data_IF_725675348196
#
_entry.id   IF_725675348196
#
_cell.length_a   1.000
_cell.length_b   1.000
_cell.length_c   1.000
_cell.angle_alpha   90.00
_cell.angle_beta   90.00
_cell.angle_gamma   90.00
#
_symmetry.space_group_name_H-M   'P 1'
#
loop_
_entity.id
_entity.type
_entity.pdbx_description
1 polymer ?
#
# COMPACT_ATOMS: atom_id res chain seq x y z
N UNK A 1 17.17 -2.57 -15.63
CA UNK A 1 17.09 -2.33 -13.84
C UNK A 1 17.08 -1.24 -13.42
N UNK A 2 16.43 -0.02 -13.87
CA UNK A 2 17.00 1.63 -13.62
C UNK A 2 16.25 1.58 -12.53
N UNK A 3 16.48 1.95 -11.08
CA UNK A 3 16.76 2.74 -10.06
C UNK A 3 16.07 4.17 -9.91
N UNK A 4 14.91 3.95 -10.15
CA UNK A 4 13.59 4.79 -9.95
C UNK A 4 13.87 5.37 -8.64
N UNK A 5 14.39 7.12 -8.01
CA UNK A 5 14.29 7.14 -6.92
C UNK A 5 12.17 6.71 -6.26
N UNK A 6 12.56 6.34 -4.99
CA UNK A 6 11.40 6.38 -4.64
C UNK A 6 11.18 7.68 -4.13
N UNK A 7 10.31 8.40 -4.53
CA UNK A 7 9.55 9.59 -4.01
C UNK A 7 9.03 9.51 -2.28
N UNK A 8 9.28 10.58 -1.80
CA UNK A 8 8.52 10.18 -0.03
C UNK A 8 7.53 11.46 -0.12
N UNK A 9 6.39 11.12 0.31
CA UNK A 9 5.62 11.80 0.61
C UNK A 9 5.21 12.03 1.93
N UNK A 10 4.94 13.37 2.88
CA UNK A 10 4.67 13.32 4.14
C UNK A 10 2.89 13.73 4.10
N UNK A 11 2.23 13.12 4.66
CA UNK A 11 0.93 13.43 4.90
C UNK A 11 0.21 13.61 5.95
N UNK A 12 -0.74 14.34 6.18
CA UNK A 12 -1.22 14.69 7.30
C UNK A 12 -2.79 14.25 7.87
N UNK A 13 -3.18 13.10 6.93
CA UNK A 13 -4.57 11.68 7.06
C UNK A 13 -4.67 11.03 6.60
N UNK A 14 -5.57 10.21 6.94
CA UNK A 14 -5.93 8.82 6.33
C UNK A 14 -6.67 9.56 4.67
N UNK A 15 -7.41 10.68 5.13
CA UNK A 15 -8.04 10.69 3.51
C UNK A 15 -6.77 11.68 2.75
N UNK A 16 -5.75 12.35 2.91
CA UNK A 16 -4.84 12.61 1.80
C UNK A 16 -4.48 11.38 1.21
N UNK A 17 -4.14 9.97 2.06
CA UNK A 17 -3.73 8.82 1.11
C UNK A 17 -4.48 8.51 0.55
N UNK A 18 -6.10 8.20 0.76
CA UNK A 18 -7.32 7.84 0.26
C UNK A 18 -7.02 8.84 -1.40
N UNK A 19 -7.34 9.99 -0.74
CA UNK A 19 -6.95 10.88 -1.89
C UNK A 19 -5.83 10.70 -3.13
N UNK A 20 -5.05 10.47 -2.90
CA UNK A 20 -3.68 9.96 -3.48
C UNK A 20 -3.42 9.07 -4.19
N UNK A 21 -4.44 7.91 -3.15
CA UNK A 21 -4.74 6.46 -3.84
C UNK A 21 -5.47 6.61 -5.36
N UNK A 22 -6.41 7.19 -5.15
CA UNK A 22 -7.41 8.01 -6.64
C UNK A 22 -6.57 8.20 -7.04
N UNK A 23 -6.19 9.42 -6.94
CA UNK A 23 -5.56 10.36 -7.97
C UNK A 23 -3.87 9.15 -9.00
N UNK A 24 -3.58 8.68 -8.09
CA UNK A 24 -2.27 7.73 -9.15
C UNK A 24 -2.89 7.05 -9.62
N UNK A 25 -3.75 5.75 -9.19
CA UNK A 25 -4.15 4.71 -9.77
C UNK A 25 -5.88 5.38 -10.87
N UNK A 26 -6.16 6.10 -10.62
CA UNK A 26 -7.39 7.05 -11.75
C UNK A 26 -8.41 6.27 -11.25
N UNK A 27 -8.74 5.81 -9.47
CA UNK A 27 -9.94 5.16 -9.43
C UNK A 27 -11.00 6.15 -8.76
N UNK A 28 -12.26 6.08 -8.58
CA UNK A 28 -13.22 6.76 -7.98
C UNK A 28 -12.54 7.07 -6.45
N UNK A 29 -12.81 8.26 -6.29
CA UNK A 29 -12.70 8.82 -4.43
C UNK A 29 -13.20 7.91 -3.83
N UNK A 30 -12.87 6.89 -3.12
CA UNK A 30 -13.51 5.92 -1.68
C UNK A 30 -12.37 6.34 -0.42
N UNK A 31 -12.79 5.28 0.58
CA UNK A 31 -11.79 5.28 1.59
C UNK A 31 -10.74 4.49 1.41
N UNK A 32 -9.88 4.13 0.47
CA UNK A 32 -9.34 2.97 0.17
C UNK A 32 -8.26 2.72 1.67
N UNK A 33 -7.99 3.24 2.35
CA UNK A 33 -7.48 3.33 3.86
C UNK A 33 -7.76 2.71 4.61
N UNK A 34 -9.46 2.57 4.48
CA UNK A 34 -9.66 2.49 6.18
C UNK A 34 -11.08 1.61 5.64
N UNK A 35 -11.62 1.63 4.61
CA UNK A 35 -12.01 0.22 3.67
C UNK A 35 -11.75 -0.98 3.32
N UNK A 36 -11.58 -1.85 2.98
CA UNK A 36 -11.14 -3.05 2.55
C UNK A 36 -11.59 -3.35 1.59
N UNK A 37 -13.19 -3.26 1.21
CA UNK A 37 -13.84 -3.65 0.29
C UNK A 37 -13.19 -2.16 -1.09
N UNK A 38 -12.83 -1.05 -0.49
CA UNK A 38 -12.45 -0.25 -1.24
C UNK A 38 -10.94 -0.40 -1.28
N UNK A 39 -9.96 -0.95 -0.57
CA UNK A 39 -8.82 -1.64 -0.88
C UNK A 39 -8.87 -2.68 -2.03
N UNK A 40 -9.70 -3.44 -1.67
CA UNK A 40 -9.96 -4.40 -3.03
C UNK A 40 -10.15 -3.91 -4.07
N UNK A 41 -10.73 -3.16 -4.52
CA UNK A 41 -11.40 -2.45 -5.85
C UNK A 41 -9.63 -2.01 -6.23
N UNK A 42 -8.64 -1.08 -5.42
CA UNK A 42 -7.30 -0.97 -5.93
C UNK A 42 -6.63 -2.53 -5.88
N UNK A 43 -6.70 -3.32 -5.60
CA UNK A 43 -6.03 -5.17 -5.76
C UNK A 43 -6.26 -5.43 -7.25
N UNK A 44 -8.07 -5.06 -7.17
CA UNK A 44 -8.29 -5.52 -8.95
C UNK A 44 -8.47 -5.10 -9.69
N UNK A 45 -8.01 -4.01 -9.95
CA UNK A 45 -7.30 -2.83 -10.48
C UNK A 45 -6.58 -2.89 -11.28
N UNK A 46 -5.24 -3.15 -9.74
CA UNK A 46 -4.11 -3.76 -10.25
C UNK A 46 -3.76 -4.82 -10.90
N UNK A 47 -4.86 -6.32 -10.24
CA UNK A 47 -4.44 -7.54 -11.43
C UNK A 47 -4.82 -7.33 -12.46
N UNK A 48 -6.02 -6.38 -12.80
CA UNK A 48 -6.40 -6.23 -14.45
C UNK A 48 -5.78 -5.77 -15.49
N UNK A 49 -4.71 -4.65 -14.70
CA UNK A 49 -4.32 -3.88 -15.68
C UNK A 49 -2.53 -3.62 -15.51
N UNK A 50 -2.07 -4.62 -14.43
CA UNK A 50 -0.38 -4.94 -15.00
C UNK A 50 0.00 -5.83 -15.03
N UNK A 51 1.15 -5.77 -15.66
CA UNK A 51 1.90 -6.54 -16.38
C UNK A 51 2.38 -8.45 -15.32
N UNK A 52 2.37 -9.57 -15.12
CA UNK A 52 2.13 -10.75 -13.99
C UNK A 52 1.80 -9.94 -13.04
N UNK A 53 0.35 -9.81 -12.93
CA UNK A 53 0.05 -9.53 -11.79
C UNK A 53 -0.10 -10.70 -10.07
N UNK A 54 0.19 -10.19 -9.34
CA UNK A 54 0.33 -11.02 -7.89
C UNK A 54 -0.29 -10.15 -7.42
N UNK A 55 -0.89 -10.90 -5.58
CA UNK A 55 -1.00 -10.12 -4.74
C UNK A 55 -0.89 -11.58 -3.35
N UNK A 56 -0.51 -10.93 -2.43
CA UNK A 56 -0.57 -11.60 -1.34
C UNK A 56 -1.13 -10.82 -0.07
N UNK A 57 -1.41 -11.53 0.80
CA UNK A 57 -2.14 -10.55 2.32
C UNK A 57 -1.82 -12.02 3.10
N UNK A 58 -1.23 -11.94 4.44
CA UNK A 58 -1.06 -12.64 5.28
C UNK A 58 -1.10 -11.55 6.81
N UNK A 59 -1.79 -11.98 7.62
CA UNK A 59 -1.94 -12.02 9.05
C UNK A 59 -1.48 -12.36 9.89
N UNK A 60 -0.19 -12.29 10.35
CA UNK A 60 0.37 -12.43 11.81
C UNK A 60 1.43 -11.11 12.80
N UNK A 61 0.60 -11.51 13.43
CA UNK A 61 1.70 -10.80 14.32
C UNK A 61 3.54 -11.18 14.23
N UNK A 62 4.34 -10.36 14.25
CA UNK A 62 5.39 -10.64 13.84
C UNK A 62 6.11 -9.65 14.99
N UNK A 63 6.81 -10.52 15.66
CA UNK A 63 7.91 -9.94 17.02
C UNK A 63 9.20 -9.02 15.66
N UNK A 64 9.34 -9.01 14.33
CA UNK A 64 10.20 -8.58 13.64
C UNK A 64 9.76 -6.55 13.93
N UNK A 65 8.24 -6.86 13.63
CA UNK A 65 7.41 -5.45 13.24
C UNK A 65 6.07 -5.67 14.06
N UNK A 66 6.51 -5.58 15.63
CA UNK A 66 5.46 -4.94 16.85
C UNK A 66 4.07 -4.28 16.24
N UNK A 67 2.89 -4.77 16.15
CA UNK A 67 1.96 -3.45 15.98
C UNK A 67 1.35 -3.60 14.56
N UNK A 68 1.84 -4.58 13.29
CA UNK A 68 1.95 -4.18 11.97
C UNK A 68 1.73 -5.98 12.02
N UNK A 69 0.13 -6.55 11.94
CA UNK A 69 0.25 -7.77 11.92
C UNK A 69 0.10 -8.11 10.35
N UNK A 70 -0.78 -6.77 9.17
CA UNK A 70 -0.79 -7.20 8.18
C UNK A 70 0.31 -7.22 6.88
N UNK A 71 0.77 -8.01 6.57
CA UNK A 71 2.23 -8.26 5.31
C UNK A 71 1.21 -7.82 4.18
N UNK A 72 1.75 -7.30 3.25
CA UNK A 72 1.46 -7.33 1.84
C UNK A 72 2.33 -7.25 1.12
N UNK A 73 2.24 -7.94 -0.10
CA UNK A 73 2.88 -8.29 -1.41
C UNK A 73 2.02 -8.10 -2.64
N UNK A 74 2.52 -7.10 -3.73
CA UNK A 74 2.00 -7.00 -4.72
C UNK A 74 2.91 -7.62 -5.95
N UNK A 75 4.01 -8.15 -5.32
CA UNK A 75 5.51 -8.56 -6.79
C UNK A 75 6.04 -10.17 -6.38
N UNK A 76 5.94 -10.42 -5.01
CA UNK A 76 6.48 -11.78 -4.39
C UNK A 76 7.90 -11.33 -3.46
N UNK A 77 8.18 -10.36 -3.70
CA UNK A 77 10.28 -9.98 -3.43
C UNK A 77 10.02 -9.36 -2.00
N UNK A 78 8.68 -8.64 -1.97
CA UNK A 78 8.84 -7.80 -0.93
C UNK A 78 7.49 -7.36 -0.57
N UNK A 79 7.97 -7.49 1.09
CA UNK A 79 6.41 -7.30 1.82
C UNK A 79 6.09 -5.65 2.69
N UNK A 80 5.38 -5.26 2.61
CA UNK A 80 4.82 -3.87 3.11
C UNK A 80 3.96 -4.17 4.64
N UNK A 81 4.68 -4.07 5.83
CA UNK A 81 3.53 -4.24 6.49
C UNK A 81 3.02 -3.19 7.17
N UNK A 82 1.61 -3.19 7.56
CA UNK A 82 0.25 -2.46 8.00
C UNK A 82 -0.25 -2.79 9.18
N UNK A 83 -0.73 -1.91 9.94
CA UNK A 83 -1.51 -1.53 11.05
C UNK A 83 -2.84 -2.34 10.78
N UNK A 84 -3.46 -2.26 9.43
CA UNK A 84 -4.46 -2.65 8.94
C UNK A 84 -4.28 -3.24 7.67
N UNK A 85 -5.07 -4.30 6.87
CA UNK A 85 -4.95 -4.57 6.11
C UNK A 85 -4.79 -3.50 4.71
N UNK A 86 -6.15 -2.17 4.74
CA UNK A 86 -6.49 -1.99 3.89
C UNK A 86 -5.17 -0.62 3.81
N UNK A 87 -4.85 -0.24 4.44
CA UNK A 87 -3.09 0.67 5.29
C UNK A 87 -2.12 -0.16 4.18
N UNK A 88 -2.03 -1.46 4.35
CA UNK A 88 -0.56 -2.61 4.05
C UNK A 88 -0.94 -2.26 2.66
N UNK A 89 -2.13 -2.52 1.80
CA UNK A 89 -2.23 -2.30 0.64
C UNK A 89 -1.81 -1.17 -0.48
N UNK A 90 -2.85 -0.44 0.43
CA UNK A 90 -2.18 1.26 -0.20
C UNK A 90 -0.92 1.92 -0.14
N UNK A 91 -0.39 1.13 0.48
CA UNK A 91 1.26 1.59 0.86
C UNK A 91 2.27 0.63 -0.26
N UNK A 92 1.52 -0.89 0.25
CA UNK A 92 2.39 -0.97 -1.09
C UNK A 92 2.56 -1.26 -2.41
N UNK A 93 0.84 -1.12 -3.07
CA UNK A 93 0.66 -0.45 -3.73
C UNK A 93 1.19 0.96 -4.29
N UNK A 94 1.60 2.01 -4.12
CA UNK A 94 2.15 3.25 -4.07
C UNK A 94 3.23 2.93 -4.19
N UNK A 95 3.94 2.32 -3.31
CA UNK A 95 5.13 2.01 -4.12
C UNK A 95 6.03 1.03 -4.91
N UNK A 96 5.02 0.32 -4.74
CA UNK A 96 5.42 -1.12 -6.35
C UNK A 96 5.01 -0.09 -7.80
N UNK A 97 3.75 0.24 -7.69
CA UNK A 97 3.49 0.69 -8.96
C UNK A 97 3.48 2.37 -9.44
N UNK A 98 4.04 3.33 -8.42
CA UNK A 98 3.90 4.67 -8.50
C UNK A 98 5.14 5.01 -8.09
N UNK A 99 6.36 3.94 -7.32
CA UNK A 99 7.45 4.78 -6.84
C UNK A 99 7.62 5.65 -5.73
N UNK A 100 6.41 5.72 -4.94
CA UNK A 100 5.59 7.29 -3.75
C UNK A 100 5.47 6.00 -2.78
N UNK A 101 6.46 6.47 -1.81
CA UNK A 101 6.26 6.13 -0.23
C UNK A 101 5.39 7.06 0.50
N UNK A 102 4.67 7.29 1.38
CA UNK A 102 3.98 8.10 2.17
C UNK A 102 4.11 7.85 3.71
N UNK A 103 4.18 8.86 4.04
CA UNK A 103 4.74 8.96 5.54
C UNK A 103 3.54 9.48 6.65
N UNK A 104 2.45 9.02 7.44
CA UNK A 104 1.63 9.61 8.06
C UNK A 104 1.60 9.28 9.02
N UNK A 105 2.07 10.54 10.06
CA UNK A 105 1.80 10.39 11.13
C UNK A 105 0.68 9.60 12.57
N UNK A 106 1.50 8.55 13.64
CA UNK A 106 0.70 7.87 14.01
C UNK A 106 0.00 6.59 13.37
N UNK A 107 0.12 6.63 11.84
CA UNK A 107 0.03 5.33 10.96
C UNK A 107 1.46 4.55 10.66
N UNK A 108 2.01 3.64 11.07
CA UNK A 108 3.10 2.99 11.34
C UNK A 108 3.27 1.91 10.21
N UNK A 109 3.57 2.26 9.28
CA UNK A 109 4.12 0.85 7.60
C UNK A 109 5.67 0.84 7.46
N UNK A 110 5.95 -0.02 7.42
CA UNK A 110 7.70 -0.46 7.40
C UNK A 110 7.82 -1.14 5.65
N UNK A 111 8.49 -0.36 5.37
CA UNK A 111 8.90 -1.34 3.79
C UNK A 111 10.43 -1.51 3.95
N UNK A 112 11.00 -2.47 3.62
CA UNK A 112 12.26 -3.32 3.37
C UNK A 112 12.44 -2.87 1.98
N UNK A 113 12.96 -1.61 1.87
CA UNK A 113 13.97 -1.21 0.83
C UNK A 113 15.21 -1.88 1.02
#
# INVERSE_FOLDING_TARGET
MTGHATKTIQLNSLADLDRIVSEQFDLPARPYSTDINAALQLVADVLENFECPHFEISHRESNAFPGLPFAVSFNQERWTYGKTAPLAICHDALHKFKGVAVTIPGSYYWNLD
#
